data_IF_724331581293
#
_entry.id   IF_724331581293
#
_cell.length_a   1.000
_cell.length_b   1.000
_cell.length_c   1.000
_cell.angle_alpha   90.00
_cell.angle_beta   90.00
_cell.angle_gamma   90.00
#
_symmetry.space_group_name_H-M   'P 1'
#
loop_
_entity.id
_entity.type
_entity.pdbx_description
1 polymer ?
#
# COMPACT_ATOMS: atom_id res chain seq x y z
N UNK A 1 25.53 -59.15 -18.21
CA UNK A 1 24.33 -58.29 -17.56
C UNK A 1 24.55 -57.37 -16.54
N UNK A 2 24.03 -56.65 -17.06
CA UNK A 2 24.39 -55.11 -16.07
C UNK A 2 23.03 -54.58 -15.37
N UNK A 3 23.20 -54.27 -13.67
CA UNK A 3 22.69 -54.29 -13.29
C UNK A 3 22.74 -51.96 -13.11
N UNK A 4 21.39 -51.84 -13.44
CA UNK A 4 21.58 -50.27 -13.27
C UNK A 4 21.31 -49.46 -11.82
N UNK A 5 22.34 -49.36 -11.08
CA UNK A 5 22.04 -48.54 -10.14
C UNK A 5 21.79 -47.19 -10.74
N UNK A 6 20.59 -46.61 -10.00
CA UNK A 6 20.28 -44.98 -10.57
C UNK A 6 19.10 -44.47 -9.72
N UNK A 7 19.81 -44.70 -8.04
CA UNK A 7 18.61 -43.79 -6.96
C UNK A 7 19.09 -42.71 -7.05
N UNK A 8 18.72 -41.85 -7.27
CA UNK A 8 18.48 -40.11 -7.84
C UNK A 8 17.06 -39.89 -6.96
N UNK A 9 17.54 -39.82 -6.08
CA UNK A 9 17.14 -38.93 -5.00
C UNK A 9 17.85 -37.43 -5.61
N UNK A 10 16.59 -36.83 -5.33
CA UNK A 10 17.18 -34.95 -5.39
C UNK A 10 15.36 -34.33 -4.93
N UNK A 11 15.54 -33.78 -3.75
CA UNK A 11 14.94 -33.14 -3.26
C UNK A 11 14.23 -31.86 -4.03
N UNK A 12 12.97 -31.57 -4.44
CA UNK A 12 12.43 -30.37 -4.52
C UNK A 12 11.05 -29.99 -3.67
N UNK A 13 11.54 -29.40 -2.65
CA UNK A 13 10.89 -28.94 -1.35
C UNK A 13 11.29 -27.40 -1.54
N UNK A 14 10.84 -26.99 -2.51
CA UNK A 14 11.08 -25.69 -2.28
C UNK A 14 9.19 -25.28 -1.30
N UNK A 15 9.48 -24.57 -0.52
CA UNK A 15 8.11 -24.23 1.26
C UNK A 15 8.09 -23.37 0.68
N UNK A 16 6.90 -22.94 0.30
CA UNK A 16 5.98 -21.34 0.08
C UNK A 16 5.75 -21.33 1.38
N UNK A 17 6.77 -20.39 2.44
CA UNK A 17 7.16 -20.08 3.58
C UNK A 17 6.48 -18.61 3.64
N UNK A 18 5.55 -18.13 3.81
CA UNK A 18 5.13 -16.49 3.90
C UNK A 18 3.84 -16.46 4.02
N UNK A 19 2.77 -17.04 4.65
CA UNK A 19 1.10 -16.78 5.19
C UNK A 19 1.15 -16.72 6.27
N UNK A 20 2.11 -16.42 7.93
CA UNK A 20 2.08 -16.32 8.90
C UNK A 20 2.42 -14.95 9.51
N UNK A 21 1.61 -14.20 10.00
CA UNK A 21 0.82 -13.94 11.20
C UNK A 21 -0.16 -12.67 10.92
N UNK A 22 -1.35 -12.92 11.30
CA UNK A 22 -2.25 -12.19 11.56
C UNK A 22 -2.83 -12.62 13.03
N UNK A 23 -3.07 -12.01 14.54
CA UNK A 23 -3.93 -10.79 14.07
C UNK A 23 -3.14 -9.78 15.12
N UNK A 24 -2.12 -8.69 14.77
CA UNK A 24 -2.19 -7.14 15.38
C UNK A 24 -3.23 -6.79 14.59
N UNK A 25 -4.22 -6.40 15.01
CA UNK A 25 -5.51 -5.28 14.19
C UNK A 25 -4.69 -4.51 13.13
N UNK A 26 -4.93 -4.59 11.89
CA UNK A 26 -4.49 -3.77 10.66
C UNK A 26 -4.68 -2.42 10.99
N UNK A 27 -3.44 -1.53 11.31
CA UNK A 27 -3.51 -0.46 11.36
C UNK A 27 -4.14 0.12 10.16
N UNK A 28 -3.63 -0.14 9.14
CA UNK A 28 -4.21 0.14 7.59
C UNK A 28 -5.55 -0.64 7.45
N UNK A 29 -6.94 -0.36 7.35
CA UNK A 29 -8.07 -0.91 6.89
C UNK A 29 -7.64 -1.54 5.33
N UNK A 30 -8.35 -2.67 5.15
CA UNK A 30 -8.15 -3.10 4.05
C UNK A 30 -8.57 -2.37 2.49
N UNK A 31 -7.95 -1.96 1.68
CA UNK A 31 -9.06 -1.05 0.82
C UNK A 31 -10.09 -1.55 -0.16
N UNK A 32 -11.11 -0.68 -0.39
CA UNK A 32 -12.61 -1.39 -0.90
C UNK A 32 -12.07 -1.59 -2.30
N UNK A 33 -12.64 -2.47 -2.83
CA UNK A 33 -12.80 -3.33 -4.40
C UNK A 33 -13.00 -1.98 -5.19
N UNK A 34 -13.53 -1.26 -4.69
CA UNK A 34 -14.06 -0.01 -5.58
C UNK A 34 -14.33 1.43 -4.69
N UNK A 35 -14.19 2.51 -5.09
CA UNK A 35 -14.10 3.55 -4.74
C UNK A 35 -15.32 4.82 -5.63
N UNK A 36 -16.00 5.30 -4.66
CA UNK A 36 -16.98 6.15 -5.90
C UNK A 36 -17.96 5.06 -6.39
N UNK A 37 -18.11 5.58 -7.61
CA UNK A 37 -19.34 4.53 -8.50
C UNK A 37 -18.07 3.95 -9.43
N UNK A 38 -17.05 4.33 -9.56
CA UNK A 38 -16.57 3.49 -11.36
C UNK A 38 -14.77 3.46 -10.80
N UNK A 39 -14.08 3.83 -9.63
CA UNK A 39 -12.75 3.67 -9.38
C UNK A 39 -12.91 2.26 -8.79
N UNK A 40 -12.08 1.18 -10.14
CA UNK A 40 -11.62 0.02 -9.57
C UNK A 40 -10.55 -0.50 -9.12
N UNK A 41 -10.38 -1.61 -8.42
CA UNK A 41 -9.46 -1.72 -7.52
C UNK A 41 -8.57 -2.76 -8.36
N UNK A 42 -7.55 -2.32 -8.79
CA UNK A 42 -6.39 -3.47 -9.45
C UNK A 42 -5.66 -3.92 -9.20
N UNK A 43 -5.59 -3.71 -8.01
CA UNK A 43 -4.76 -5.22 -6.87
C UNK A 43 -4.09 -4.35 -5.19
N UNK A 44 -3.42 -5.37 -4.70
CA UNK A 44 -2.79 -4.61 -3.10
C UNK A 44 -1.86 -4.85 -3.18
N UNK A 45 -0.74 -4.31 -2.81
CA UNK A 45 0.53 -5.31 -1.97
C UNK A 45 0.76 -4.25 -0.32
N UNK A 46 1.22 -5.25 -0.03
CA UNK A 46 1.76 -4.89 1.62
C UNK A 46 3.05 -5.29 1.29
N UNK A 47 4.05 -3.83 0.58
CA UNK A 47 5.64 -4.16 1.32
C UNK A 47 6.23 -3.81 2.66
N UNK A 48 7.94 -4.92 2.48
CA UNK A 48 8.05 -4.81 3.55
C UNK A 48 8.48 -3.36 4.06
N UNK A 49 8.17 -2.96 5.19
CA UNK A 49 8.28 -1.46 5.63
C UNK A 49 9.73 -0.75 5.58
N UNK A 50 10.92 -1.98 5.61
CA UNK A 50 12.42 -1.37 4.62
C UNK A 50 12.71 -1.26 3.61
N UNK A 51 11.52 -1.34 3.02
CA UNK A 51 11.26 -0.67 1.29
C UNK A 51 10.67 0.78 1.72
N UNK A 52 10.09 1.23 2.71
CA UNK A 52 9.88 2.49 2.78
C UNK A 52 10.93 4.09 2.28
N UNK A 53 10.03 4.68 2.04
CA UNK A 53 10.80 5.91 0.87
C UNK A 53 11.82 6.71 2.39
N UNK A 54 13.17 6.71 2.23
CA UNK A 54 13.93 7.21 3.00
C UNK A 54 13.82 8.25 3.89
N UNK A 55 12.78 9.02 3.29
CA UNK A 55 12.30 10.72 4.05
C UNK A 55 11.37 10.30 5.40
N UNK A 56 10.75 8.90 4.88
CA UNK A 56 9.69 8.19 6.15
C UNK A 56 10.12 7.22 6.78
N UNK A 57 11.76 6.59 6.75
CA UNK A 57 12.09 5.57 7.54
C UNK A 57 12.29 6.30 9.04
N UNK A 58 12.70 7.48 9.21
CA UNK A 58 13.15 7.93 10.32
C UNK A 58 11.66 7.74 11.42
N UNK A 59 10.86 8.30 10.60
CA UNK A 59 9.81 7.98 11.62
C UNK A 59 8.98 6.45 12.35
N UNK A 60 9.66 5.50 11.51
CA UNK A 60 9.55 3.96 11.69
C UNK A 60 7.79 3.55 11.39
N UNK A 61 7.51 3.81 10.20
CA UNK A 61 6.23 3.09 9.59
C UNK A 61 6.09 1.72 10.62
N UNK A 62 5.05 1.38 10.54
CA UNK A 62 4.52 -0.46 10.80
C UNK A 62 3.58 -1.11 9.52
N UNK A 63 3.42 -0.14 8.80
CA UNK A 63 2.45 -1.15 7.84
C UNK A 63 2.89 -0.14 6.56
N UNK A 64 2.68 -0.90 5.62
CA UNK A 64 2.71 0.20 4.17
C UNK A 64 2.14 -0.95 3.45
N UNK A 65 0.66 -0.24 2.60
CA UNK A 65 -0.09 -0.81 2.30
C UNK A 65 0.05 0.12 0.64
N UNK A 66 0.20 -0.79 -0.24
CA UNK A 66 0.14 -0.16 -2.12
C UNK A 66 -1.18 -0.82 -2.97
N UNK A 67 -1.88 0.40 -3.49
CA UNK A 67 -2.90 -0.04 -4.07
C UNK A 67 -2.72 0.45 -5.17
N UNK A 68 -3.19 0.04 -6.51
CA UNK A 68 -4.02 1.02 -7.37
C UNK A 68 -5.46 0.97 -7.80
N UNK A 69 -6.01 2.03 -8.54
CA UNK A 69 -7.28 1.95 -8.98
C UNK A 69 -7.25 2.45 -10.84
N UNK A 70 -8.18 1.93 -11.23
CA UNK A 70 -8.20 2.00 -12.55
C UNK A 70 -9.66 2.67 -12.91
N UNK A 71 -10.21 3.86 -13.81
CA UNK A 71 -10.89 4.27 -14.29
C UNK A 71 -11.09 4.48 -15.72
N UNK A 72 -11.54 3.62 -16.88
CA UNK A 72 -11.23 3.98 -17.99
C UNK A 72 -9.71 3.74 -18.45
N UNK A 73 -9.09 4.88 -18.77
CA UNK A 73 -7.66 5.11 -19.34
C UNK A 73 -6.68 5.64 -18.29
N UNK A 74 -7.29 6.10 -17.29
CA UNK A 74 -7.04 6.78 -16.11
C UNK A 74 -6.84 5.76 -14.47
N UNK A 75 -5.31 6.19 -13.94
CA UNK A 75 -4.58 5.36 -13.07
C UNK A 75 -4.89 6.21 -11.90
N UNK A 76 -4.60 5.94 -10.68
CA UNK A 76 -4.09 6.64 -9.40
C UNK A 76 -3.49 5.45 -8.63
N UNK A 77 -2.45 5.15 -8.44
CA UNK A 77 -1.90 4.90 -6.74
C UNK A 77 -1.84 5.10 -5.89
N UNK A 78 -2.47 4.51 -4.84
CA UNK A 78 -2.07 5.15 -3.51
C UNK A 78 -1.27 3.99 -2.73
N UNK A 79 -0.29 4.93 -1.92
CA UNK A 79 0.15 4.02 -0.64
C UNK A 79 0.10 4.84 0.51
N UNK A 80 -0.44 3.87 1.45
CA UNK A 80 -0.46 4.12 2.59
C UNK A 80 0.28 3.60 3.94
N UNK A 81 0.64 4.34 4.55
CA UNK A 81 1.81 4.31 5.46
C UNK A 81 0.98 4.34 7.30
N UNK A 82 0.84 3.23 7.95
CA UNK A 82 0.60 2.85 9.06
C UNK A 82 2.06 3.33 9.90
N UNK A 83 1.46 4.98 10.71
CA UNK A 83 2.74 5.04 11.46
C UNK A 83 2.45 4.72 13.11
N UNK A 84 3.51 5.11 14.04
CA UNK A 84 3.00 4.98 15.25
C UNK A 84 2.26 5.53 16.03
N UNK A 85 1.84 7.12 15.73
CA UNK A 85 1.13 7.60 16.11
C UNK A 85 0.58 8.84 15.33
N UNK A 86 -0.28 9.83 15.51
CA UNK A 86 -0.59 10.77 14.48
C UNK A 86 0.42 11.69 14.45
N UNK A 87 0.91 11.86 15.53
CA UNK A 87 2.05 12.70 15.04
C UNK A 87 3.32 12.68 14.29
N UNK A 88 2.98 11.36 14.15
CA UNK A 88 4.34 11.00 13.57
C UNK A 88 3.75 10.76 12.11
N UNK A 89 2.34 10.77 12.02
CA UNK A 89 1.60 10.64 10.31
C UNK A 89 1.79 12.17 10.06
N UNK A 90 1.51 12.94 11.25
CA UNK A 90 1.31 14.35 10.68
C UNK A 90 2.58 15.23 9.95
N UNK A 91 3.99 14.36 10.87
CA UNK A 91 5.32 14.88 10.73
C UNK A 91 5.49 14.19 9.28
N UNK A 92 4.90 12.97 9.00
CA UNK A 92 5.66 12.51 7.73
C UNK A 92 4.77 13.63 6.50
N UNK A 93 3.25 14.18 6.56
CA UNK A 93 3.37 14.75 5.58
C UNK A 93 3.71 16.16 5.25
N UNK A 94 4.44 16.83 6.86
CA UNK A 94 5.03 17.98 6.82
C UNK A 94 6.34 17.32 6.11
N UNK A 95 7.46 16.71 5.76
CA UNK A 95 8.68 16.13 5.34
C UNK A 95 8.32 15.68 4.31
N UNK A 96 6.77 15.34 3.73
CA UNK A 96 6.63 14.77 2.34
C UNK A 96 6.79 15.91 1.41
N UNK A 97 7.65 16.04 0.33
CA UNK A 97 7.77 16.97 -1.02
C UNK A 97 6.80 16.75 -1.99
N UNK A 98 6.10 17.00 -2.12
CA UNK A 98 5.24 16.91 -3.74
C UNK A 98 5.55 16.62 -4.34
N UNK A 99 5.49 15.39 -4.28
CA UNK A 99 6.58 15.14 -6.39
C UNK A 99 5.20 15.54 -7.40
N UNK A 100 5.85 15.93 -8.71
CA UNK A 100 5.12 16.00 -9.34
C UNK A 100 3.99 15.74 -10.02
N UNK A 101 2.44 15.51 -10.19
CA UNK A 101 1.82 14.68 -9.93
C UNK A 101 1.06 13.93 -9.06
N UNK A 102 1.63 14.46 -7.51
CA UNK A 102 1.01 13.70 -5.93
C UNK A 102 0.32 14.61 -5.59
N UNK A 103 -0.30 13.86 -4.46
CA UNK A 103 -1.10 14.42 -3.00
C UNK A 103 -1.04 13.33 -2.23
N UNK A 104 -0.59 14.12 -0.90
CA UNK A 104 -0.73 13.39 0.35
C UNK A 104 -1.27 14.50 1.11
N UNK A 105 -2.07 13.53 2.28
CA UNK A 105 -2.63 14.09 3.38
C UNK A 105 -2.59 13.07 4.75
N UNK A 106 -2.82 13.04 5.72
CA UNK A 106 -2.94 11.81 7.05
C UNK A 106 -4.19 11.85 7.71
N UNK A 107 -4.78 11.06 8.20
CA UNK A 107 -5.66 10.78 8.48
C UNK A 107 -5.84 9.78 10.07
N UNK A 108 -5.76 10.20 11.18
CA UNK A 108 -5.09 9.43 12.34
C UNK A 108 -3.85 9.38 12.17
N UNK A 109 -3.34 8.23 12.58
CA UNK A 109 -2.20 7.29 12.44
C UNK A 109 -1.74 6.88 10.83
N UNK A 110 -2.01 7.30 10.26
CA UNK A 110 -2.36 6.73 8.87
C UNK A 110 -1.72 8.30 7.81
N UNK A 111 -0.94 8.25 7.32
CA UNK A 111 -0.31 8.69 5.80
C UNK A 111 -0.38 8.31 4.40
N UNK A 112 -0.79 9.26 3.49
CA UNK A 112 -1.53 8.36 2.38
C UNK A 112 -1.12 9.41 1.62
N UNK A 113 -0.60 8.99 0.63
CA UNK A 113 -0.11 9.46 -0.82
C UNK A 113 -1.03 9.19 -2.05
N UNK A 114 -1.55 9.36 -3.09
CA UNK A 114 -1.96 9.76 -4.06
C UNK A 114 -1.42 10.08 -5.34
N UNK A 115 -1.08 9.36 -6.11
CA UNK A 115 -0.02 9.43 -7.63
C UNK A 115 -0.46 8.85 -8.87
N UNK A 116 -0.67 9.86 -9.76
CA UNK A 116 -0.82 9.42 -11.49
C UNK A 116 0.08 9.95 -12.32
N UNK A 117 0.03 9.36 -13.17
CA UNK A 117 0.85 9.91 -13.98
C UNK A 117 -0.33 10.53 -15.71
N UNK A 118 -1.09 9.45 -15.63
CA UNK A 118 -2.14 10.38 -16.37
C UNK A 118 -3.63 11.10 -15.81
N UNK A 119 -3.51 11.45 -14.66
CA UNK A 119 -4.67 12.64 -14.19
C UNK A 119 -4.20 13.46 -14.04
N UNK A 120 -5.05 14.63 -14.14
CA UNK A 120 -4.91 15.61 -13.86
C UNK A 120 -4.89 16.31 -12.28
N UNK A 121 -4.35 17.31 -11.60
CA UNK A 121 -4.12 17.19 -10.49
C UNK A 121 -5.67 17.78 -9.75
N UNK A 122 -6.19 18.09 -10.32
CA UNK A 122 -8.10 18.61 -9.86
C UNK A 122 -8.71 17.19 -9.69
N UNK A 123 -8.55 16.13 -10.43
CA UNK A 123 -9.40 15.17 -10.70
C UNK A 123 -8.57 13.97 -9.54
N UNK A 124 -7.35 14.11 -9.34
CA UNK A 124 -6.36 13.54 -8.11
C UNK A 124 -6.96 14.06 -6.68
N UNK A 125 -7.17 15.30 -6.72
CA UNK A 125 -7.81 15.86 -5.31
C UNK A 125 -9.22 15.42 -4.94
N UNK A 126 -9.99 15.22 -6.21
CA UNK A 126 -11.38 14.67 -5.83
C UNK A 126 -11.00 13.24 -5.63
N UNK A 127 -10.56 12.35 -6.30
CA UNK A 127 -10.09 10.84 -6.15
C UNK A 127 -9.38 10.73 -4.57
N UNK A 128 -8.88 11.91 -3.70
CA UNK A 128 -8.32 12.05 -2.56
C UNK A 128 -9.04 11.80 -1.17
N UNK A 129 -10.07 12.68 -1.50
CA UNK A 129 -11.42 12.59 -1.38
C UNK A 129 -12.07 11.74 -1.36
N UNK A 130 -12.36 10.76 -2.26
CA UNK A 130 -12.82 9.34 -2.04
C UNK A 130 -12.29 8.54 -1.33
N UNK A 131 -10.90 8.41 -0.99
CA UNK A 131 -10.15 7.55 -0.71
C UNK A 131 -9.76 8.13 1.23
N UNK A 132 -10.31 9.25 1.69
CA UNK A 132 -10.15 9.69 2.77
C UNK A 132 -11.96 9.34 3.29
N UNK A 133 -13.10 9.67 2.98
CA UNK A 133 -14.46 9.61 2.92
C UNK A 133 -14.67 8.26 3.07
N UNK A 134 -14.74 7.22 1.89
CA UNK A 134 -14.93 6.17 1.80
C UNK A 134 -13.94 4.87 2.15
N UNK A 135 -12.59 5.01 2.08
CA UNK A 135 -12.18 3.77 2.61
C UNK A 135 -11.56 3.98 4.17
N UNK A 136 -10.99 5.60 4.39
CA UNK A 136 -10.49 5.54 6.04
C UNK A 136 -11.57 6.55 7.02
N UNK A 137 -12.60 6.42 6.53
CA UNK A 137 -13.59 7.13 7.13
C UNK A 137 -13.92 6.36 8.82
N UNK A 138 -13.26 5.09 8.71
CA UNK A 138 -14.17 3.89 9.85
C UNK A 138 -12.50 3.87 10.77
N UNK A 139 -11.75 4.91 10.62
CA UNK A 139 -10.94 5.16 12.04
C UNK A 139 -10.78 5.67 13.43
N UNK A 140 -12.23 4.90 14.38
CA UNK A 140 -12.04 5.33 15.35
C UNK A 140 -11.43 4.31 16.10
#
# INVERSE_FOLDING_TARGET
MRVPAGLWLCAAALILGACTSLPHKPLIPVPPLQLGSDWKRMGVETPAVTGVPASLQPLKPLQWVRTSYRQLDRRVQVQVFGMPTEASAFEARQKWRSEERSTAFHKSNLFVVCSSETEAMANLLEFTKLVENEWLRGGR
#
